data_IF_908755608411
#
_entry.id   IF_908755608411
#
_cell.length_a   1.000
_cell.length_b   1.000
_cell.length_c   1.000
_cell.angle_alpha   90.00
_cell.angle_beta   90.00
_cell.angle_gamma   90.00
#
_symmetry.space_group_name_H-M   'P 1'
#
loop_
_entity.id
_entity.type
_entity.pdbx_description
1 polymer ?
#
# COMPACT_ATOMS: atom_id res chain seq x y z
N UNK A 1 -27.16 -12.31 5.55
CA UNK A 1 -26.76 -11.44 4.38
C UNK A 1 -26.15 -11.77 3.36
N UNK A 2 -25.91 -11.09 2.16
CA UNK A 2 -24.86 -11.31 1.12
C UNK A 2 -24.26 -10.22 1.41
N UNK A 3 -23.28 -10.59 2.24
CA UNK A 3 -22.10 -9.74 1.92
C UNK A 3 -20.79 -9.29 1.12
N UNK A 4 -21.14 -9.29 -0.13
CA UNK A 4 -20.75 -9.41 -1.26
C UNK A 4 -19.29 -8.49 -0.85
N UNK A 5 -18.30 -8.56 -0.65
CA UNK A 5 -17.08 -7.94 -0.69
C UNK A 5 -16.45 -7.78 -2.20
N UNK A 6 -16.88 -6.24 -2.39
CA UNK A 6 -16.68 -5.40 -3.60
C UNK A 6 -14.92 -5.10 -3.90
N UNK A 7 -14.61 -5.98 -5.12
CA UNK A 7 -13.11 -5.80 -5.43
C UNK A 7 -13.18 -4.58 -6.36
N UNK A 8 -11.43 -4.14 -5.94
CA UNK A 8 -10.70 -3.03 -6.56
C UNK A 8 -10.96 -3.06 -8.26
N UNK A 9 -11.02 -1.97 -8.76
CA UNK A 9 -10.67 -1.96 -9.90
C UNK A 9 -9.91 -2.82 -10.64
N UNK A 10 -8.77 -3.13 -10.30
CA UNK A 10 -7.63 -4.02 -10.59
C UNK A 10 -7.89 -5.56 -10.58
N UNK A 11 -9.33 -6.07 -9.97
CA UNK A 11 -9.97 -7.16 -10.24
C UNK A 11 -11.58 -7.52 -10.31
N UNK A 12 -11.82 -6.67 -10.97
CA UNK A 12 -13.05 -6.86 -11.75
C UNK A 12 -12.86 -7.00 -12.58
N UNK A 13 -14.14 -8.33 -13.12
CA UNK A 13 -13.75 -9.35 -14.01
C UNK A 13 -13.62 -10.65 -13.48
N UNK A 14 -13.37 -10.65 -12.08
CA UNK A 14 -12.79 -12.05 -11.46
C UNK A 14 -13.89 -11.77 -10.03
N UNK A 15 -15.04 -11.19 -9.96
CA UNK A 15 -15.70 -11.39 -8.78
C UNK A 15 -16.39 -12.63 -8.65
N UNK A 16 -16.37 -13.80 -9.73
CA UNK A 16 -17.25 -15.25 -9.53
C UNK A 16 -15.44 -15.90 -8.86
N UNK A 17 -14.81 -15.47 -9.00
CA UNK A 17 -13.67 -16.26 -8.23
C UNK A 17 -13.77 -16.01 -6.43
N UNK A 18 -13.80 -17.48 -5.74
CA UNK A 18 -14.26 -17.55 -4.34
C UNK A 18 -13.08 -17.14 -4.17
N UNK A 19 -12.67 -16.22 -3.51
CA UNK A 19 -11.83 -16.19 -2.29
C UNK A 19 -12.10 -16.87 -1.60
N UNK A 20 -11.61 -17.84 -1.06
CA UNK A 20 -11.66 -18.83 0.19
C UNK A 20 -11.67 -17.95 1.03
N UNK A 21 -12.51 -18.11 2.36
CA UNK A 21 -12.19 -17.23 3.81
C UNK A 21 -11.25 -18.38 4.37
N UNK A 22 -10.16 -17.95 4.04
CA UNK A 22 -9.14 -18.58 4.82
C UNK A 22 -9.26 -17.68 6.58
N UNK A 23 -9.30 -18.68 7.47
CA UNK A 23 -9.30 -17.99 9.13
C UNK A 23 -7.78 -18.21 9.17
N UNK A 24 -7.14 -17.52 8.90
CA UNK A 24 -5.91 -16.85 9.60
C UNK A 24 -5.40 -16.23 10.34
N UNK A 25 -4.53 -16.99 11.48
CA UNK A 25 -4.05 -16.23 12.67
C UNK A 25 -3.69 -15.00 12.39
N UNK A 26 -2.87 -14.27 13.30
CA UNK A 26 -2.10 -13.19 13.82
C UNK A 26 -0.73 -13.79 12.49
N UNK A 27 -0.32 -14.70 13.14
CA UNK A 27 1.34 -15.02 12.66
C UNK A 27 1.33 -15.59 11.26
N UNK A 28 0.52 -16.14 10.92
CA UNK A 28 0.05 -16.62 9.03
C UNK A 28 -0.62 -15.51 8.33
N UNK A 29 -1.15 -14.66 8.71
CA UNK A 29 -1.29 -13.19 8.19
C UNK A 29 -0.22 -12.13 8.44
N UNK A 30 0.51 -12.33 9.40
CA UNK A 30 1.81 -11.41 8.96
C UNK A 30 3.14 -12.03 8.05
N UNK A 31 2.86 -13.78 7.79
CA UNK A 31 3.38 -14.56 6.71
C UNK A 31 3.12 -13.49 5.28
N UNK A 32 1.82 -13.83 5.13
CA UNK A 32 1.17 -13.24 3.97
C UNK A 32 1.22 -11.81 3.93
N UNK A 33 1.50 -10.96 4.81
CA UNK A 33 1.58 -9.45 5.23
C UNK A 33 3.76 -9.37 3.93
N UNK A 34 4.53 -10.39 4.38
CA UNK A 34 5.91 -10.58 4.16
C UNK A 34 5.88 -10.62 2.62
N UNK A 35 5.08 -11.91 2.28
CA UNK A 35 4.69 -12.77 0.97
C UNK A 35 4.75 -11.36 0.26
N UNK A 36 3.74 -10.51 0.44
CA UNK A 36 3.03 -9.48 -0.91
C UNK A 36 3.92 -8.19 -0.49
N UNK A 37 5.33 -7.90 0.54
CA UNK A 37 5.97 -6.59 0.52
C UNK A 37 7.04 -7.57 -0.16
N UNK A 38 7.91 -8.82 -0.47
CA UNK A 38 8.49 -9.24 -1.25
C UNK A 38 8.31 -9.21 -2.64
N UNK A 39 6.85 -9.69 -3.03
CA UNK A 39 6.35 -9.84 -4.44
C UNK A 39 6.67 -7.96 -4.85
N UNK A 40 6.06 -7.07 -3.91
CA UNK A 40 6.57 -5.20 -4.39
C UNK A 40 7.65 -5.55 -4.86
N UNK A 41 8.75 -5.53 -4.01
CA UNK A 41 9.91 -5.55 -4.34
C UNK A 41 10.70 -6.11 -5.48
N UNK A 42 10.27 -7.42 -5.80
CA UNK A 42 10.61 -7.92 -7.28
C UNK A 42 10.09 -7.82 -7.93
N UNK A 43 9.19 -6.99 -8.04
CA UNK A 43 8.16 -5.88 -9.20
C UNK A 43 9.12 -4.52 -9.23
N UNK A 44 9.73 -4.05 -8.25
CA UNK A 44 10.53 -2.85 -8.46
C UNK A 44 11.86 -3.56 -9.12
N UNK A 45 12.61 -4.68 -8.69
CA UNK A 45 13.81 -5.14 -9.63
C UNK A 45 13.39 -4.83 -11.21
N UNK A 46 12.50 -6.02 -11.52
CA UNK A 46 12.01 -5.62 -12.54
C UNK A 46 11.51 -4.85 -13.27
N UNK A 47 11.23 -3.81 -13.15
CA UNK A 47 11.04 -2.54 -13.76
C UNK A 47 12.19 -1.56 -13.73
N UNK A 48 12.75 -1.78 -12.39
CA UNK A 48 14.41 -1.43 -12.49
C UNK A 48 15.10 -2.17 -13.84
N UNK A 49 15.37 -3.23 -13.76
CA UNK A 49 16.08 -3.84 -15.12
C UNK A 49 15.72 -3.70 -16.38
N UNK A 50 13.98 -3.07 -16.15
CA UNK A 50 13.51 -2.18 -17.79
C UNK A 50 13.68 -0.92 -17.81
N UNK A 51 14.50 -0.52 -16.95
CA UNK A 51 14.96 1.30 -17.42
C UNK A 51 13.90 2.11 -17.18
N UNK A 52 13.20 1.54 -16.13
CA UNK A 52 12.36 2.74 -15.09
C UNK A 52 12.84 3.88 -14.57
N UNK A 53 12.55 4.88 -14.52
CA UNK A 53 13.32 5.81 -13.61
C UNK A 53 12.96 5.79 -11.93
N UNK A 54 11.62 5.35 -11.88
CA UNK A 54 10.97 5.63 -10.30
C UNK A 54 10.29 4.08 -10.23
N UNK A 55 11.38 2.70 -10.52
CA UNK A 55 10.93 1.79 -10.08
C UNK A 55 9.79 1.49 -8.84
N UNK A 56 10.69 2.08 -7.45
CA UNK A 56 10.20 1.21 -6.55
C UNK A 56 8.96 2.11 -6.02
N UNK A 57 8.62 3.57 -6.37
CA UNK A 57 7.58 3.91 -6.40
C UNK A 57 6.32 3.49 -7.65
N UNK A 58 6.67 3.48 -8.47
CA UNK A 58 5.91 2.36 -9.58
C UNK A 58 5.18 1.49 -8.91
N UNK A 59 6.09 0.23 -8.36
CA UNK A 59 5.47 -0.93 -7.72
C UNK A 59 4.49 -0.41 -6.52
N UNK A 60 4.86 -0.18 -5.56
CA UNK A 60 4.18 0.26 -4.46
C UNK A 60 3.34 1.46 -4.46
N UNK A 61 2.74 2.04 -5.42
CA UNK A 61 1.98 3.06 -5.42
C UNK A 61 0.61 2.45 -5.84
N UNK A 62 0.49 1.29 -6.95
CA UNK A 62 0.63 0.28 -7.35
C UNK A 62 -0.92 -0.79 -6.26
N UNK A 63 0.58 -0.79 -5.70
CA UNK A 63 -0.18 -1.95 -4.44
C UNK A 63 -1.09 -0.96 -3.55
N UNK A 64 -0.92 0.12 -2.76
CA UNK A 64 -1.56 1.61 -1.87
C UNK A 64 -2.49 1.61 -3.06
N UNK A 65 -2.84 2.33 -4.00
CA UNK A 65 -4.08 2.13 -4.53
C UNK A 65 -5.41 1.24 -4.64
N UNK A 66 -4.52 0.11 -5.02
CA UNK A 66 -5.81 -1.13 -4.56
C UNK A 66 -6.00 -1.60 -3.25
N UNK A 67 -5.40 -1.61 -2.25
CA UNK A 67 -5.52 -1.35 -0.92
C UNK A 67 -6.55 -0.21 -0.54
N UNK A 68 -6.68 1.02 -0.73
CA UNK A 68 -6.93 2.00 -0.63
C UNK A 68 -8.62 2.05 -1.19
N UNK A 69 -8.42 1.22 -2.37
CA UNK A 69 -9.68 1.46 -3.18
C UNK A 69 -10.50 0.05 -2.59
N UNK A 70 -9.98 -0.96 -2.08
CA UNK A 70 -10.76 -1.95 -1.58
C UNK A 70 -11.09 -1.37 -0.47
N UNK A 71 -10.76 -0.67 0.58
CA UNK A 71 -11.45 -0.20 1.69
C UNK A 71 -12.35 0.34 1.44
N UNK A 72 -12.27 1.68 0.83
CA UNK A 72 -13.26 2.76 0.34
C UNK A 72 -14.60 1.89 -0.45
N UNK A 73 -14.55 0.53 -0.86
CA UNK A 73 -15.48 -0.02 -1.84
C UNK A 73 -16.22 -0.62 0.09
N UNK A 74 -15.39 -1.27 0.51
CA UNK A 74 -15.96 -2.06 1.74
C UNK A 74 -16.07 -1.45 2.79
N UNK A 75 -15.28 -0.24 3.68
CA UNK A 75 -15.38 -0.19 4.67
C UNK A 75 -15.11 1.65 4.43
N UNK A 76 -15.99 2.44 3.69
CA UNK A 76 -15.81 3.95 3.59
C UNK A 76 -14.82 4.56 5.02
N UNK A 77 -16.05 4.37 6.38
CA UNK A 77 -15.52 5.38 7.15
C UNK A 77 -14.08 4.53 8.05
N UNK A 78 -14.10 3.19 7.48
CA UNK A 78 -12.81 2.97 7.99
C UNK A 78 -11.42 3.42 6.70
N UNK A 79 -11.90 3.65 5.76
CA UNK A 79 -10.80 4.37 4.77
C UNK A 79 -10.45 5.54 4.86
N UNK A 80 -11.54 6.60 5.25
CA UNK A 80 -10.92 7.55 5.63
C UNK A 80 -10.40 7.91 6.82
N UNK A 81 -10.35 6.94 7.71
CA UNK A 81 -9.52 6.84 8.89
C UNK A 81 -8.17 6.44 8.49
N UNK A 82 -8.21 5.53 7.36
CA UNK A 82 -6.85 4.67 7.04
C UNK A 82 -5.54 6.05 6.37
N UNK A 83 -6.73 6.55 5.41
CA UNK A 83 -6.40 8.03 4.42
C UNK A 83 -5.74 9.12 5.74
N UNK A 84 -6.22 9.28 6.73
CA UNK A 84 -6.01 9.90 7.66
C UNK A 84 -4.83 10.04 8.59
N UNK A 85 -4.56 8.59 8.68
CA UNK A 85 -3.47 8.10 9.54
C UNK A 85 -2.19 8.05 8.70
N UNK A 86 -2.29 7.64 7.24
CA UNK A 86 -1.19 7.82 6.10
C UNK A 86 -0.81 9.45 5.66
N UNK A 87 -2.04 10.13 5.63
CA UNK A 87 -1.40 11.39 5.58
C UNK A 87 -0.46 12.00 6.55
N UNK A 88 -1.07 11.90 8.26
CA UNK A 88 -0.18 12.19 9.15
C UNK A 88 1.36 11.43 9.23
N UNK A 89 1.27 10.36 8.56
CA UNK A 89 2.85 9.82 8.68
C UNK A 89 3.82 10.74 7.03
N UNK A 90 2.80 10.76 6.19
CA UNK A 90 3.75 11.39 5.56
C UNK A 90 4.20 13.19 5.57
N UNK A 91 3.35 13.61 6.13
CA UNK A 91 3.55 14.78 7.00
C UNK A 91 4.81 15.29 8.07
N UNK A 92 4.67 13.24 8.74
CA UNK A 92 5.80 13.75 9.72
C UNK A 92 7.38 13.33 9.02
N UNK A 93 7.12 12.00 8.28
CA UNK A 93 8.26 11.88 7.63
C UNK A 93 9.06 13.31 6.91
N UNK A 94 8.29 13.79 5.88
CA UNK A 94 8.63 15.13 5.49
C UNK A 94 9.12 16.41 6.22
N UNK A 95 8.19 16.22 7.73
CA UNK A 95 8.65 17.50 8.63
C UNK A 95 9.92 17.10 9.05
N UNK A 96 10.10 15.57 9.07
CA UNK A 96 11.42 15.32 9.27
C UNK A 96 12.45 15.65 8.77
N UNK A 97 12.73 15.40 7.52
CA UNK A 97 13.41 15.89 6.08
C UNK A 97 13.68 17.80 6.41
N UNK A 98 12.89 18.25 6.28
CA UNK A 98 12.80 19.53 6.18
C UNK A 98 13.72 19.89 7.73
N UNK A 99 13.89 19.96 9.27
CA UNK A 99 14.36 19.74 9.99
C UNK A 99 16.09 19.75 9.48
N UNK A 100 16.33 18.03 9.45
CA UNK A 100 17.02 17.84 9.04
C UNK A 100 18.15 18.54 8.13
N UNK A 101 17.79 19.66 7.06
CA UNK A 101 18.45 20.33 6.21
C UNK A 101 18.48 21.19 6.90
N UNK A 102 17.80 21.76 7.72
CA UNK A 102 17.85 23.16 8.32
C UNK A 102 19.27 22.70 9.42
N UNK A 103 19.22 21.65 9.76
CA UNK A 103 21.11 21.77 10.57
C UNK A 103 21.84 21.20 9.94
N UNK A 104 22.12 21.48 8.91
CA UNK A 104 22.83 20.97 7.84
C UNK A 104 23.66 22.54 7.04
N UNK A 105 23.22 23.36 7.49
CA UNK A 105 23.48 24.47 7.09
C UNK A 105 24.92 25.24 8.04
N UNK A 106 26.39 25.16 7.44
CA UNK A 106 27.36 25.46 8.25
C UNK A 106 27.26 26.57 8.16
N UNK A 107 27.00 27.37 9.74
CA UNK A 107 27.02 28.69 10.01
C UNK A 107 28.03 29.50 9.45
N UNK A 108 28.33 30.26 8.52
CA UNK A 108 29.15 31.31 8.42
C UNK A 108 29.98 32.11 9.57
#
# INVERSE_FOLDING_TARGET
MNMSFRLPIALQGYERERFEIVELDDESFAARQIDFICALYGRAEYFRACGRESPIGDAFLAGIVNMLEALELNSPDEAQGCLTRLQQIIDAVFAGRIRTMKSGAPGI
#
